data_IF_760358789235
#
_entry.id   IF_760358789235
#
_cell.length_a   1.000
_cell.length_b   1.000
_cell.length_c   1.000
_cell.angle_alpha   90.00
_cell.angle_beta   90.00
_cell.angle_gamma   90.00
#
_symmetry.space_group_name_H-M   'P 1'
#
loop_
_entity.id
_entity.type
_entity.pdbx_description
1 polymer ?
#
# COMPACT_ATOMS: atom_id res chain seq x y z
N UNK A 1 -32.77 0.46 22.77
CA UNK A 1 -33.00 1.76 21.81
C UNK A 1 -33.25 3.15 22.73
N UNK A 2 -31.90 3.62 23.56
CA UNK A 2 -31.67 4.51 23.83
C UNK A 2 -31.14 6.10 23.25
N UNK A 3 -30.87 6.03 21.69
CA UNK A 3 -30.22 6.87 20.92
C UNK A 3 -31.25 7.19 19.75
N UNK A 4 -31.39 8.21 19.01
CA UNK A 4 -31.92 8.33 17.94
C UNK A 4 -30.96 9.03 16.76
N UNK A 5 -30.48 7.70 16.94
CA UNK A 5 -29.25 7.64 15.92
C UNK A 5 -28.75 5.83 15.20
N UNK A 6 -28.81 5.57 13.79
CA UNK A 6 -28.46 4.24 13.73
C UNK A 6 -27.61 3.69 14.34
N UNK A 7 -27.51 2.46 14.54
CA UNK A 7 -26.61 1.84 15.32
C UNK A 7 -24.95 1.73 14.81
N UNK A 8 -24.90 1.30 13.66
CA UNK A 8 -23.66 1.66 13.13
C UNK A 8 -23.06 3.15 13.03
N UNK A 9 -23.76 4.07 13.31
CA UNK A 9 -23.36 5.62 13.58
C UNK A 9 -22.56 5.55 15.23
N UNK A 10 -23.00 5.14 15.88
CA UNK A 10 -22.52 4.80 17.30
C UNK A 10 -21.22 4.12 17.28
N UNK A 11 -21.01 2.96 16.52
CA UNK A 11 -19.84 2.12 16.56
C UNK A 11 -18.87 2.90 15.59
N UNK A 12 -19.31 4.05 14.62
CA UNK A 12 -18.04 4.89 14.52
C UNK A 12 -17.48 5.98 15.26
N UNK A 13 -18.77 6.45 15.58
CA UNK A 13 -18.69 7.57 16.69
C UNK A 13 -17.29 6.68 17.79
N UNK A 14 -18.11 5.96 18.47
CA UNK A 14 -16.97 5.15 19.43
C UNK A 14 -15.48 4.84 19.40
N UNK A 15 -15.83 3.76 18.05
CA UNK A 15 -14.33 4.04 17.27
C UNK A 15 -13.33 5.31 16.77
N UNK A 16 -13.82 6.42 16.61
CA UNK A 16 -13.06 8.00 16.45
C UNK A 16 -12.49 8.24 18.01
N UNK A 17 -13.35 8.28 19.04
CA UNK A 17 -13.40 8.96 20.04
C UNK A 17 -12.26 8.16 21.16
N UNK A 18 -11.90 7.76 21.12
CA UNK A 18 -10.44 6.73 21.27
C UNK A 18 -9.15 7.27 21.42
N UNK A 19 -8.69 7.99 22.39
CA UNK A 19 -7.35 8.42 22.49
C UNK A 19 -6.13 7.33 21.40
N UNK A 20 -5.40 8.21 20.41
CA UNK A 20 -4.55 6.97 20.50
C UNK A 20 -3.21 6.63 21.29
N UNK A 21 -2.90 5.32 20.70
CA UNK A 21 -2.26 5.09 22.21
C UNK A 21 -0.49 4.96 21.97
N UNK A 22 0.10 5.16 22.49
CA UNK A 22 1.78 5.25 22.81
C UNK A 22 2.34 4.38 22.38
N UNK A 23 3.42 4.66 21.13
CA UNK A 23 4.26 3.81 20.68
C UNK A 23 5.10 3.25 21.65
N UNK A 24 5.39 4.03 22.80
CA UNK A 24 6.50 3.84 23.43
C UNK A 24 5.82 2.99 24.84
N UNK A 25 4.31 2.17 24.49
CA UNK A 25 3.60 1.34 25.45
C UNK A 25 4.69 -0.03 25.56
N UNK A 26 4.73 -0.25 27.10
CA UNK A 26 6.10 -1.66 26.99
C UNK A 26 4.73 -2.41 26.47
N UNK A 27 4.89 -3.24 26.31
CA UNK A 27 4.29 -4.88 25.45
C UNK A 27 5.28 -6.36 26.25
N UNK A 28 4.31 -7.05 26.94
CA UNK A 28 4.76 -8.41 27.21
C UNK A 28 6.04 -8.06 28.63
N UNK A 29 6.92 -8.84 29.16
CA UNK A 29 6.90 -8.99 30.57
C UNK A 29 8.83 -8.74 30.18
N UNK A 30 9.28 -8.36 29.08
CA UNK A 30 10.18 -7.82 28.39
C UNK A 30 10.17 -6.56 28.10
N UNK A 31 11.13 -5.85 28.85
CA UNK A 31 11.49 -4.15 29.45
C UNK A 31 12.03 -3.77 28.23
N UNK A 32 12.16 -4.35 26.80
CA UNK A 32 12.79 -3.71 25.92
C UNK A 32 11.79 -3.65 24.38
N UNK A 33 10.58 -4.32 25.43
CA UNK A 33 10.15 -4.06 23.72
C UNK A 33 8.48 -3.43 23.65
N UNK A 34 8.31 -2.20 22.71
CA UNK A 34 7.66 -1.43 22.84
C UNK A 34 6.51 -1.60 22.25
N UNK A 35 5.57 -1.14 21.94
CA UNK A 35 3.97 -1.46 21.07
C UNK A 35 4.74 -0.72 19.65
N UNK A 36 5.40 0.20 19.76
CA UNK A 36 5.65 0.65 17.99
C UNK A 36 6.44 -0.55 17.46
N UNK A 37 7.48 -1.50 17.92
CA UNK A 37 8.34 -2.52 17.77
C UNK A 37 7.92 -3.29 17.02
N UNK A 38 6.03 -3.42 17.04
CA UNK A 38 5.50 -4.17 16.48
C UNK A 38 4.55 -3.48 15.02
N UNK A 39 4.48 -2.45 15.18
CA UNK A 39 3.98 -1.88 13.79
C UNK A 39 5.46 -1.70 12.74
N UNK A 40 4.77 -2.81 11.89
CA UNK A 40 5.44 -3.06 10.36
C UNK A 40 5.08 -1.43 9.94
N UNK A 41 6.04 -1.27 8.79
CA UNK A 41 5.84 -0.24 8.05
C UNK A 41 4.79 -0.66 6.63
N UNK A 42 3.90 -0.51 6.28
CA UNK A 42 3.32 -0.94 5.39
C UNK A 42 4.25 -0.78 4.24
N UNK A 43 4.38 -2.10 3.36
CA UNK A 43 5.50 -2.55 2.42
C UNK A 43 5.55 -1.53 1.83
N UNK A 44 6.79 -0.97 1.65
CA UNK A 44 7.65 -0.27 -0.05
C UNK A 44 7.42 -1.11 -0.69
N UNK A 45 7.56 -1.06 -2.11
CA UNK A 45 6.81 -2.15 -3.16
C UNK A 45 8.32 -3.28 -3.08
N UNK A 46 8.08 -4.35 -3.04
CA UNK A 46 9.12 -5.79 -2.33
C UNK A 46 9.89 -5.91 -3.97
N UNK A 47 11.10 -5.97 -3.21
CA UNK A 47 12.39 -6.14 -4.43
C UNK A 47 12.32 -6.81 -5.40
N UNK A 48 11.43 -8.06 -5.19
CA UNK A 48 11.23 -8.68 -6.24
C UNK A 48 9.91 -7.89 -7.18
N UNK A 49 8.97 -7.17 -6.32
CA UNK A 49 8.08 -6.91 -7.65
C UNK A 49 8.79 -5.75 -8.52
N UNK A 50 9.65 -4.77 -7.77
CA UNK A 50 10.46 -4.08 -8.37
C UNK A 50 11.41 -4.38 -9.57
N UNK A 51 12.31 -5.95 -9.12
CA UNK A 51 12.69 -6.38 -10.09
C UNK A 51 11.98 -7.20 -11.42
N UNK A 52 10.46 -7.44 -10.88
CA UNK A 52 9.23 -8.24 -11.80
C UNK A 52 9.13 -6.91 -13.40
N UNK A 53 9.23 -5.75 -12.37
CA UNK A 53 8.54 -4.16 -13.08
C UNK A 53 9.38 -4.05 -14.35
N UNK A 54 10.84 -3.78 -13.69
CA UNK A 54 12.30 -3.88 -14.74
C UNK A 54 12.17 -4.47 -16.11
N UNK A 55 11.99 -6.06 -15.58
CA UNK A 55 12.20 -6.82 -16.19
C UNK A 55 11.25 -6.90 -17.65
N UNK A 56 10.01 -6.69 -16.99
CA UNK A 56 8.82 -6.10 -17.92
C UNK A 56 9.02 -4.81 -18.62
N UNK A 57 9.33 -4.16 -18.63
CA UNK A 57 9.71 -2.59 -18.99
C UNK A 57 10.84 -3.18 -20.20
N UNK A 58 11.46 -4.15 -20.00
CA UNK A 58 12.52 -4.70 -21.14
C UNK A 58 12.03 -5.27 -22.40
N UNK A 59 11.30 -6.39 -22.16
CA UNK A 59 10.63 -7.32 -22.53
C UNK A 59 9.39 -6.45 -23.33
N UNK A 60 8.78 -5.21 -22.85
CA UNK A 60 8.11 -4.48 -23.85
C UNK A 60 8.74 -3.63 -24.62
N UNK A 61 9.77 -2.99 -24.44
CA UNK A 61 10.32 -2.42 -25.53
C UNK A 61 11.18 -3.46 -26.43
N UNK A 62 11.39 -4.35 -26.04
CA UNK A 62 11.78 -5.38 -27.13
C UNK A 62 10.89 -5.57 -28.34
N UNK A 63 9.70 -5.97 -27.45
CA UNK A 63 8.31 -6.64 -28.35
C UNK A 63 8.08 -4.91 -29.21
N UNK A 64 8.03 -4.29 -28.50
CA UNK A 64 7.81 -3.04 -29.47
C UNK A 64 9.03 -2.52 -30.84
N UNK A 65 9.94 -3.31 -30.15
CA UNK A 65 11.12 -2.84 -31.43
C UNK A 65 10.89 -3.86 -32.49
N UNK A 66 10.13 -5.01 -32.68
CA UNK A 66 9.91 -5.75 -33.62
C UNK A 66 8.30 -5.10 -34.46
N UNK A 67 8.15 -3.85 -33.74
CA UNK A 67 6.74 -3.18 -34.82
C UNK A 67 7.73 -2.42 -35.76
N UNK A 68 6.57 -1.90 -36.72
CA UNK A 68 6.97 -0.67 -37.04
C UNK A 68 7.04 0.65 -36.71
N UNK A 69 7.66 1.29 -36.99
CA UNK A 69 7.96 2.77 -36.24
C UNK A 69 7.02 3.46 -36.13
N UNK A 70 5.89 3.33 -36.74
CA UNK A 70 4.72 3.71 -36.73
C UNK A 70 3.48 3.14 -35.56
N UNK A 71 3.41 1.87 -35.48
CA UNK A 71 2.46 1.14 -34.45
C UNK A 71 3.50 1.34 -33.15
N UNK A 72 4.58 1.26 -32.90
CA UNK A 72 5.38 1.26 -31.72
C UNK A 72 4.72 2.64 -30.73
N UNK A 73 5.14 3.67 -32.01
CA UNK A 73 5.20 4.79 -31.65
C UNK A 73 3.25 4.89 -31.15
N UNK A 74 2.41 4.84 -31.93
CA UNK A 74 0.88 5.10 -31.60
C UNK A 74 0.63 3.96 -30.13
N UNK A 75 1.58 2.59 -29.99
CA UNK A 75 1.67 1.87 -28.65
C UNK A 75 1.86 2.82 -27.26
N UNK A 76 2.97 3.47 -27.62
CA UNK A 76 3.85 3.82 -26.42
C UNK A 76 2.57 5.51 -26.27
N UNK A 77 2.29 5.81 -27.32
CA UNK A 77 1.71 7.46 -27.30
C UNK A 77 0.39 6.72 -26.41
N UNK A 78 -0.59 5.91 -26.36
CA UNK A 78 -1.80 5.40 -26.24
C UNK A 78 -1.60 4.60 -24.49
N UNK A 79 -0.87 3.95 -24.23
CA UNK A 79 -0.58 3.62 -22.70
C UNK A 79 0.23 4.03 -21.56
N UNK A 80 0.74 5.39 -22.21
CA UNK A 80 2.37 5.65 -21.21
C UNK A 80 3.22 4.96 -21.14
N UNK A 81 3.62 4.40 -22.21
CA UNK A 81 5.19 3.54 -22.14
C UNK A 81 6.04 3.94 -22.23
#
# INVERSE_FOLDING_TARGET
>A
ERMLMPEDKIRKVLKIAKEPISMETPIGDDEDSHLGDFIEDPPPELPLDSATTESLRAATHDVLAGLTAREAKVLRMRFGI
#
